data_IF_007742947202
#
_entry.id   IF_007742947202
#
_cell.length_a   1.000
_cell.length_b   1.000
_cell.length_c   1.000
_cell.angle_alpha   90.00
_cell.angle_beta   90.00
_cell.angle_gamma   90.00
#
_symmetry.space_group_name_H-M   'P 1'
#
loop_
_entity.id
_entity.type
_entity.pdbx_description
1 polymer ?
#
# COMPACT_ATOMS: atom_id res chain seq x y z
N UNK A 1 -12.91 -18.59 13.59
CA UNK A 1 -12.15 -18.40 12.84
C UNK A 1 -10.78 -17.81 12.45
N UNK A 2 -10.19 -18.20 12.19
CA UNK A 2 -8.35 -17.17 12.01
C UNK A 2 -9.12 -17.06 10.77
N UNK A 3 -8.79 -15.19 10.20
CA UNK A 3 -9.25 -14.62 9.10
C UNK A 3 -7.40 -14.78 8.58
N UNK A 4 -7.73 -15.05 6.51
CA UNK A 4 -6.04 -14.61 6.10
C UNK A 4 -6.92 -13.45 4.73
N UNK A 5 -6.26 -12.01 5.46
CA UNK A 5 -6.39 -11.21 4.53
C UNK A 5 -5.20 -11.01 4.16
N UNK A 6 -5.06 -10.16 2.41
CA UNK A 6 -4.30 -10.04 1.55
C UNK A 6 -4.47 -8.38 1.65
N UNK A 7 -2.99 -7.41 1.63
CA UNK A 7 -3.45 -6.12 1.13
C UNK A 7 -1.76 -6.87 0.13
N UNK A 8 -2.62 -6.34 -1.18
CA UNK A 8 -1.61 -6.25 -2.22
C UNK A 8 -1.60 -4.64 -2.71
N UNK A 9 -0.25 -4.22 -3.74
CA UNK A 9 0.15 -2.92 -3.55
C UNK A 9 1.09 -2.80 -4.79
N UNK A 10 0.88 -2.18 -5.18
CA UNK A 10 1.80 -2.01 -6.73
C UNK A 10 3.06 -1.73 -5.96
N UNK A 11 4.37 -2.21 -7.09
CA UNK A 11 5.67 -1.60 -6.47
C UNK A 11 5.87 0.00 -7.74
N UNK A 12 5.72 1.13 -7.17
CA UNK A 12 5.72 2.34 -7.97
C UNK A 12 5.54 2.04 -9.09
N UNK A 13 3.57 1.85 -8.74
CA UNK A 13 2.84 1.79 -9.70
C UNK A 13 2.50 3.00 -11.20
N UNK A 14 2.70 4.12 -11.30
CA UNK A 14 2.74 4.93 -11.94
C UNK A 14 3.86 4.79 -13.14
N UNK A 15 5.00 4.86 -12.60
CA UNK A 15 6.56 4.47 -12.97
C UNK A 15 6.48 3.49 -13.79
N UNK A 16 5.77 2.18 -13.09
CA UNK A 16 6.14 0.93 -13.62
C UNK A 16 4.74 0.72 -14.57
N UNK A 17 4.07 1.89 -14.32
CA UNK A 17 2.96 1.37 -15.79
C UNK A 17 4.07 2.11 -17.51
N UNK A 18 4.49 3.37 -16.56
CA UNK A 18 4.91 3.92 -18.20
C UNK A 18 6.13 3.05 -18.31
N UNK A 19 7.03 2.62 -17.44
CA UNK A 19 7.86 1.94 -17.79
C UNK A 19 7.91 0.32 -18.76
N UNK A 20 6.35 0.03 -18.54
CA UNK A 20 5.76 -1.10 -19.25
C UNK A 20 5.31 -0.71 -20.51
N UNK A 21 5.22 0.78 -20.80
CA UNK A 21 4.45 1.26 -22.32
C UNK A 21 5.52 1.89 -23.07
N UNK A 22 6.59 1.82 -21.65
CA UNK A 22 7.89 2.81 -22.36
C UNK A 22 8.94 2.04 -22.83
N UNK A 23 9.65 1.26 -23.10
CA UNK A 23 10.39 0.38 -22.72
C UNK A 23 11.71 1.17 -22.61
N UNK A 24 12.14 2.38 -23.38
CA UNK A 24 13.17 2.92 -23.08
C UNK A 24 13.42 3.63 -22.09
N UNK A 25 12.35 3.25 -20.97
CA UNK A 25 12.51 3.98 -19.85
C UNK A 25 12.82 2.99 -18.62
N UNK A 26 13.19 1.68 -19.06
CA UNK A 26 13.34 0.36 -17.95
C UNK A 26 15.09 0.76 -17.84
N UNK A 27 14.74 0.70 -16.53
CA UNK A 27 16.59 0.50 -15.61
C UNK A 27 16.90 2.15 -15.64
N UNK A 28 16.12 3.10 -16.03
CA UNK A 28 16.39 4.16 -15.32
C UNK A 28 15.53 5.10 -14.27
N UNK A 29 16.02 6.22 -13.71
CA UNK A 29 15.00 6.52 -12.57
C UNK A 29 14.42 7.40 -13.48
N UNK A 30 13.34 7.55 -13.60
CA UNK A 30 12.05 7.62 -13.80
C UNK A 30 11.18 8.49 -12.37
N UNK A 31 10.42 9.85 -12.63
CA UNK A 31 9.57 10.76 -12.05
C UNK A 31 8.25 10.89 -13.12
N UNK A 32 7.18 10.66 -12.40
CA UNK A 32 5.64 10.71 -13.26
C UNK A 32 5.28 12.30 -12.15
N UNK A 33 5.28 13.32 -13.36
CA UNK A 33 4.47 14.45 -12.83
C UNK A 33 2.90 14.47 -13.33
N UNK A 34 1.92 15.39 -12.30
CA UNK A 34 1.04 14.81 -12.66
C UNK A 34 0.19 15.45 -13.76
N UNK A 35 0.88 16.51 -14.62
CA UNK A 35 0.92 16.70 -16.27
C UNK A 35 2.26 17.26 -16.96
N UNK A 36 2.67 17.45 -18.23
CA UNK A 36 3.99 17.91 -18.50
C UNK A 36 3.73 19.06 -17.93
N UNK A 37 5.39 19.65 -17.61
CA UNK A 37 5.56 20.47 -17.53
C UNK A 37 5.34 21.11 -15.58
N UNK A 38 4.86 20.32 -14.47
CA UNK A 38 4.48 20.77 -13.43
C UNK A 38 5.61 21.08 -12.43
N UNK A 39 5.80 21.30 -11.56
CA UNK A 39 6.65 21.33 -10.53
C UNK A 39 6.88 20.40 -9.95
N UNK A 40 6.24 18.97 -9.85
CA UNK A 40 6.27 17.83 -8.52
C UNK A 40 5.95 16.92 -9.18
N UNK A 41 6.54 15.89 -8.91
CA UNK A 41 6.47 14.47 -8.75
C UNK A 41 6.00 13.96 -8.07
N UNK A 42 4.77 12.87 -8.82
CA UNK A 42 3.54 12.58 -8.06
C UNK A 42 4.00 10.95 -7.60
N UNK A 43 4.74 10.63 -8.44
CA UNK A 43 5.54 9.19 -8.16
C UNK A 43 6.99 8.51 -8.60
N UNK A 44 7.82 8.33 -8.39
CA UNK A 44 9.00 7.77 -8.42
C UNK A 44 9.46 6.54 -8.93
N UNK A 45 10.18 6.31 -9.79
CA UNK A 45 10.57 4.47 -9.94
C UNK A 45 11.04 3.91 -8.88
N UNK A 46 11.63 2.53 -9.07
CA UNK A 46 12.01 1.91 -8.62
C UNK A 46 13.92 2.84 -8.30
N UNK A 47 14.13 2.69 -9.37
CA UNK A 47 15.44 2.86 -9.41
C UNK A 47 16.03 4.65 -9.16
N UNK A 48 14.66 5.36 -9.37
CA UNK A 48 14.63 6.50 -8.51
C UNK A 48 14.63 6.52 -6.88
N UNK A 49 14.03 5.36 -6.52
CA UNK A 49 14.04 5.62 -4.88
C UNK A 49 15.19 4.91 -4.47
N UNK A 50 15.45 3.85 -5.28
CA UNK A 50 17.38 3.44 -4.69
C UNK A 50 18.12 4.26 -4.78
N UNK A 51 17.68 5.95 -5.64
CA UNK A 51 18.74 7.46 -5.25
C UNK A 51 18.66 7.93 -4.42
N UNK A 52 17.37 7.37 -3.65
CA UNK A 52 17.17 8.67 -2.30
C UNK A 52 16.00 9.72 -2.93
N UNK A 53 15.10 9.08 -4.00
CA UNK A 53 13.80 10.05 -4.80
C UNK A 53 12.55 9.34 -3.19
N UNK A 54 11.72 10.64 -2.99
CA UNK A 54 10.63 10.08 -2.38
C UNK A 54 9.40 10.63 -3.30
N UNK A 55 8.47 10.27 -3.19
CA UNK A 55 6.93 9.82 -3.50
C UNK A 55 6.49 11.46 -3.35
N UNK A 56 5.72 11.95 -3.91
CA UNK A 56 5.20 14.01 -4.09
C UNK A 56 6.33 14.51 -3.87
N UNK A 57 7.28 15.54 -4.06
CA UNK A 57 8.38 16.37 -4.03
C UNK A 57 8.98 17.19 -4.98
N UNK A 58 9.47 18.77 -4.70
CA UNK A 58 9.41 19.23 -6.08
C UNK A 58 10.51 18.66 -6.80
N UNK A 59 10.21 18.74 -8.47
CA UNK A 59 11.28 18.59 -9.52
C UNK A 59 12.62 19.12 -9.16
N UNK A 60 12.53 20.44 -9.15
CA UNK A 60 13.86 21.09 -8.48
C UNK A 60 14.81 19.99 -7.23
N UNK A 61 13.87 20.12 -6.36
CA UNK A 61 14.46 19.32 -5.15
C UNK A 61 15.11 18.18 -5.46
N UNK A 62 14.02 17.31 -6.70
CA UNK A 62 14.35 15.78 -7.12
C UNK A 62 15.72 16.05 -7.96
N UNK A 63 16.05 16.91 -8.98
CA UNK A 63 17.18 16.97 -9.81
C UNK A 63 18.26 16.99 -8.70
N UNK A 64 18.18 17.59 -7.24
CA UNK A 64 19.50 17.85 -6.64
C UNK A 64 19.87 16.27 -6.31
N UNK A 65 18.55 15.17 -6.58
CA UNK A 65 19.08 14.21 -5.32
C UNK A 65 19.60 13.16 -6.74
N UNK A 66 18.75 13.15 -8.03
CA UNK A 66 19.12 12.46 -8.82
C UNK A 66 19.21 13.24 -10.20
N UNK A 67 20.47 13.82 -10.85
CA UNK A 67 20.48 14.81 -11.87
C UNK A 67 20.27 14.03 -12.99
N UNK A 68 20.51 12.62 -13.17
CA UNK A 68 19.96 12.17 -14.50
C UNK A 68 18.90 11.93 -14.63
N UNK A 69 17.80 12.41 -13.92
CA UNK A 69 16.19 11.99 -13.67
C UNK A 69 15.69 11.72 -14.58
N UNK A 70 14.67 10.92 -15.33
CA UNK A 70 13.80 11.34 -16.63
C UNK A 70 12.55 11.77 -16.12
N UNK A 71 11.87 11.86 -16.59
CA UNK A 71 10.35 12.82 -16.04
C UNK A 71 9.19 12.71 -17.23
N UNK A 72 8.02 12.14 -17.09
CA UNK A 72 6.68 11.95 -17.77
C UNK A 72 5.56 12.64 -17.16
N UNK A 73 4.90 12.80 -17.76
CA UNK A 73 3.37 12.80 -17.23
C UNK A 73 2.53 12.34 -17.18
N UNK A 74 1.81 12.29 -16.15
CA UNK A 74 0.84 11.39 -16.39
C UNK A 74 -0.29 10.82 -16.89
N UNK A 75 -0.49 9.43 -17.00
CA UNK A 75 -1.58 9.11 -17.74
C UNK A 75 -2.74 8.08 -16.84
N UNK A 76 -3.78 9.23 -16.19
CA UNK A 76 -4.90 8.35 -15.61
C UNK A 76 -5.62 7.83 -16.48
N UNK A 77 -5.87 7.90 -17.70
CA UNK A 77 -6.91 6.42 -18.29
C UNK A 77 -6.06 5.26 -18.20
N UNK A 78 -4.95 5.63 -18.62
CA UNK A 78 -3.55 4.16 -18.91
C UNK A 78 -3.73 3.73 -17.21
N UNK A 79 -3.38 4.26 -16.20
CA UNK A 79 -3.68 4.10 -14.85
C UNK A 79 -4.82 3.12 -14.47
N UNK A 80 -5.87 3.86 -15.12
CA UNK A 80 -7.43 2.77 -14.74
C UNK A 80 -7.62 1.95 -15.23
N UNK A 81 -7.15 1.30 -16.66
CA UNK A 81 -7.41 0.35 -17.39
C UNK A 81 -6.31 -0.70 -16.58
N UNK A 82 -4.97 -0.38 -16.20
CA UNK A 82 -4.58 -1.33 -15.29
C UNK A 82 -5.08 -1.85 -14.06
N UNK A 83 -5.30 -0.75 -13.14
CA UNK A 83 -6.48 -0.77 -12.19
C UNK A 83 -7.58 -2.17 -12.46
N UNK A 84 -8.32 -1.56 -13.47
CA UNK A 84 -9.59 -2.55 -13.80
C UNK A 84 -9.20 -3.93 -14.11
N UNK A 85 -7.73 -3.99 -14.63
CA UNK A 85 -7.27 -5.62 -15.31
C UNK A 85 -6.92 -6.20 -13.85
N UNK A 86 -6.28 -5.52 -12.73
CA UNK A 86 -5.71 -6.45 -11.54
C UNK A 86 -7.32 -6.31 -10.68
N UNK A 87 -7.75 -5.32 -10.57
CA UNK A 87 -8.97 -5.84 -9.76
C UNK A 87 -9.82 -7.07 -10.07
N UNK A 88 -9.83 -7.35 -11.81
CA UNK A 88 -10.89 -8.11 -12.03
C UNK A 88 -9.92 -9.59 -12.08
N UNK A 89 -8.74 -9.60 -11.79
CA UNK A 89 -7.63 -10.62 -11.58
C UNK A 89 -8.18 -10.99 -10.15
N UNK A 90 -8.02 -10.14 -9.36
CA UNK A 90 -8.36 -10.34 -7.89
C UNK A 90 -9.45 -10.81 -7.25
N UNK A 91 -10.43 -10.50 -8.07
CA UNK A 91 -11.96 -10.97 -8.29
C UNK A 91 -12.21 -12.59 -8.74
N UNK A 92 -11.15 -13.00 -9.41
CA UNK A 92 -11.13 -14.61 -9.94
C UNK A 92 -10.37 -15.58 -8.29
N UNK A 93 -9.77 -15.10 -7.44
CA UNK A 93 -9.06 -15.49 -6.64
C UNK A 93 -10.10 -15.04 -4.90
N UNK A 94 -10.92 -14.53 -4.58
CA UNK A 94 -11.95 -14.29 -3.92
C UNK A 94 -12.80 -13.52 -4.44
N UNK A 95 -14.07 -13.51 -3.55
CA UNK A 95 -15.41 -12.51 -3.93
C UNK A 95 -15.59 -11.35 -3.41
N UNK A 96 -14.28 -11.37 -1.54
CA UNK A 96 -14.09 -10.33 -0.71
C UNK A 96 -12.90 -9.62 -1.59
N UNK A 97 -13.41 -8.73 -2.36
CA UNK A 97 -12.34 -7.69 -2.74
C UNK A 97 -12.72 -5.98 -2.25
N UNK A 98 -11.67 -5.64 -1.18
CA UNK A 98 -11.99 -3.97 -1.18
C UNK A 98 -11.03 -3.20 -1.94
N UNK A 99 -11.06 -2.33 -2.50
CA UNK A 99 -10.61 -1.37 -3.38
C UNK A 99 -10.29 -0.48 -2.33
N UNK A 100 -9.00 0.18 -2.26
CA UNK A 100 -8.27 1.28 -1.25
C UNK A 100 -8.18 1.82 -2.06
N UNK A 101 -7.19 2.08 -2.89
CA UNK A 101 -6.96 3.78 -3.98
C UNK A 101 -6.80 2.66 -5.58
N UNK A 102 -6.41 3.91 -6.24
CA UNK A 102 -5.56 3.14 -7.83
C UNK A 102 -5.07 1.78 -7.63
N UNK A 103 -3.32 1.57 -6.74
CA UNK A 103 -2.84 0.73 -6.55
C UNK A 103 -2.96 -0.15 -5.53
N UNK A 104 -3.58 -0.19 -4.67
CA UNK A 104 -3.75 -1.16 -3.30
C UNK A 104 -5.43 -1.34 -3.07
N UNK A 105 -5.43 -2.88 -2.95
CA UNK A 105 -6.67 -3.48 -2.06
C UNK A 105 -6.61 -4.34 -1.13
N UNK A 106 -7.51 -4.93 -0.46
CA UNK A 106 -7.63 -5.94 0.55
C UNK A 106 -8.81 -6.71 -0.22
N UNK A 107 -8.29 -8.07 -0.26
CA UNK A 107 -8.74 -9.32 -0.71
C UNK A 107 -8.49 -10.61 0.77
N UNK A 108 -9.76 -10.74 0.96
CA UNK A 108 -9.88 -11.64 2.47
C UNK A 108 -10.00 -13.36 1.66
N UNK A 109 -8.79 -13.54 1.68
CA UNK A 109 -9.08 -15.26 1.24
C UNK A 109 -9.72 -16.72 2.01
N UNK A 110 -9.91 -16.22 3.23
CA UNK A 110 -10.03 -17.05 4.38
C UNK A 110 -11.52 -18.16 4.01
N UNK A 111 -12.25 -18.28 2.84
CA UNK A 111 -12.84 -19.46 2.40
C UNK A 111 -11.98 -19.43 0.90
N UNK A 112 -11.39 -19.11 0.43
CA UNK A 112 -10.93 -19.45 -0.40
C UNK A 112 -9.40 -19.66 -1.07
N UNK A 113 -8.69 -19.74 -0.32
CA UNK A 113 -6.87 -19.90 -0.21
C UNK A 113 -6.76 -21.78 -0.25
N UNK A 114 -7.90 -22.64 0.12
CA UNK A 114 -7.50 -23.73 0.04
C UNK A 114 -8.28 -24.50 -1.96
N UNK A 115 -8.49 -23.86 -2.31
CA UNK A 115 -8.77 -23.67 -3.57
C UNK A 115 -7.89 -23.99 -4.56
N UNK A 116 -6.81 -22.94 -3.93
CA UNK A 116 -5.39 -22.78 -4.74
C UNK A 116 -4.26 -23.49 -4.53
N UNK A 117 -4.55 -24.34 -3.20
CA UNK A 117 -3.40 -25.18 -2.91
C UNK A 117 -2.51 -24.03 -1.64
N UNK A 118 -3.21 -23.51 -0.71
CA UNK A 118 -2.68 -22.68 0.06
C UNK A 118 -2.51 -21.59 0.05
N UNK A 119 -2.29 -20.45 1.09
CA UNK A 119 -1.82 -18.85 1.20
C UNK A 119 -1.03 -18.59 -0.18
N UNK A 120 0.35 -19.29 -0.07
CA UNK A 120 1.51 -18.69 -0.81
C UNK A 120 1.28 -18.83 -1.98
N UNK A 121 0.61 -20.78 -2.69
CA UNK A 121 0.85 -21.06 -4.14
C UNK A 121 -0.74 -20.20 -4.78
N UNK A 122 -1.76 -19.27 -4.12
CA UNK A 122 -2.47 -18.54 -4.24
C UNK A 122 -2.07 -16.80 -4.79
N UNK A 123 -0.59 -16.46 -3.66
CA UNK A 123 -0.37 -15.79 -4.25
C UNK A 123 0.85 -15.81 -5.03
N UNK A 124 1.49 -16.52 -4.97
CA UNK A 124 2.31 -16.69 -6.69
C UNK A 124 1.37 -16.90 -7.35
N UNK A 125 0.19 -18.14 -8.04
CA UNK A 125 -0.41 -17.55 -9.22
C UNK A 125 -1.09 -16.30 -9.65
N UNK A 126 -1.68 -15.55 -8.12
CA UNK A 126 -2.02 -14.14 -8.45
C UNK A 126 -1.11 -13.20 -9.15
N UNK A 127 0.24 -13.23 -8.52
CA UNK A 127 1.44 -12.70 -9.44
C UNK A 127 2.25 -13.28 -10.75
N UNK A 128 2.34 -14.57 -10.96
CA UNK A 128 2.01 -14.65 -12.10
C UNK A 128 0.80 -14.71 -12.87
N UNK A 129 -0.72 -14.39 -12.72
CA UNK A 129 -1.26 -13.66 -13.15
C UNK A 129 -1.24 -11.87 -13.87
N UNK A 130 -1.06 -11.81 -12.85
CA UNK A 130 -0.65 -9.24 -12.87
C UNK A 130 0.09 -9.71 -14.04
N UNK A 131 1.72 -10.32 -13.91
CA UNK A 131 2.57 -10.57 -14.97
C UNK A 131 2.25 -10.62 -16.54
N UNK A 132 1.91 -11.41 -16.59
CA UNK A 132 0.84 -12.05 -18.04
C UNK A 132 -0.22 -11.46 -18.04
N UNK A 133 -1.24 -11.13 -17.66
CA UNK A 133 -2.67 -10.08 -18.27
C UNK A 133 -1.80 -8.40 -18.33
N UNK A 134 -1.08 -8.15 -16.77
CA UNK A 134 -1.10 -6.55 -17.23
C UNK A 134 0.32 -6.54 -17.54
N UNK A 135 1.38 -7.16 -17.77
CA UNK A 135 2.53 -6.69 -18.07
C UNK A 135 4.02 -6.86 -16.91
N UNK A 136 5.29 -7.70 -17.67
CA UNK A 136 6.07 -8.49 -17.21
C UNK A 136 6.97 -7.42 -16.04
N UNK A 137 6.75 -5.69 -16.48
CA UNK A 137 7.60 -4.62 -15.57
C UNK A 137 6.68 -4.48 -14.05
N UNK A 138 5.07 -4.54 -14.34
CA UNK A 138 4.11 -4.77 -13.08
C UNK A 138 4.25 -5.35 -11.87
N UNK A 139 4.63 -4.95 -10.97
CA UNK A 139 4.97 -6.18 -9.89
C UNK A 139 4.33 -5.87 -8.50
N UNK A 140 3.73 -6.56 -7.42
CA UNK A 140 3.22 -6.34 -6.75
C UNK A 140 3.62 -6.52 -5.46
N UNK A 141 3.82 -6.30 -4.21
CA UNK A 141 3.91 -6.74 -2.85
C UNK A 141 2.77 -6.65 -2.34
N UNK A 142 2.62 -8.21 -1.63
CA UNK A 142 1.58 -8.59 -0.82
C UNK A 142 2.09 -8.60 0.70
N UNK A 143 1.19 -7.89 1.08
CA UNK A 143 1.53 -8.53 2.76
C UNK A 143 0.05 -9.66 3.34
N UNK A 144 0.25 -10.20 4.06
CA UNK A 144 -0.84 -11.23 4.88
C UNK A 144 -0.38 -10.91 6.13
N UNK A 145 -2.10 -10.78 6.80
CA UNK A 145 -2.27 -11.44 8.06
C UNK A 145 -4.03 -11.23 8.36
N UNK A 146 -4.02 -11.26 9.68
CA UNK A 146 -5.28 -11.64 10.55
C UNK A 146 -6.47 -10.60 10.50
N UNK A 147 -6.18 -9.42 9.96
CA UNK A 147 -6.92 -8.27 9.55
C UNK A 147 -5.85 -7.40 8.80
N UNK A 148 -6.78 -6.41 8.20
CA UNK A 148 -6.43 -5.32 6.77
C UNK A 148 -5.15 -4.29 8.09
N UNK A 149 -5.61 -3.67 8.66
CA UNK A 149 -4.04 -2.70 9.20
C UNK A 149 -2.86 -3.62 9.36
N UNK A 150 -2.71 -4.88 9.87
CA UNK A 150 -1.94 -5.81 9.70
C UNK A 150 -1.42 -5.82 8.88
N UNK A 151 -1.99 -6.40 7.74
CA UNK A 151 -1.39 -6.71 6.38
C UNK A 151 -1.39 -5.48 5.30
N UNK A 152 -1.70 -4.50 5.53
CA UNK A 152 -1.09 -3.57 5.17
C UNK A 152 0.07 -2.89 5.54
N UNK A 153 0.49 -2.75 6.57
CA UNK A 153 1.83 -2.59 7.63
C UNK A 153 2.40 -3.88 6.62
N UNK A 154 2.67 -5.00 6.36
CA UNK A 154 3.21 -5.90 6.05
C UNK A 154 3.54 -5.79 4.41
N UNK A 155 2.76 -5.58 3.98
CA UNK A 155 3.37 -5.40 2.32
C UNK A 155 4.14 -4.14 2.03
N UNK A 156 4.95 -3.43 2.94
CA UNK A 156 5.57 -2.40 3.32
C UNK A 156 7.30 -2.99 3.30
N UNK A 157 7.25 -4.01 3.73
CA UNK A 157 8.59 -4.76 4.07
C UNK A 157 9.31 -5.04 3.58
N UNK A 158 8.79 -5.87 2.63
CA UNK A 158 9.37 -6.85 1.33
C UNK A 158 9.21 -5.78 -0.16
N UNK A 159 9.15 -4.63 0.05
CA UNK A 159 8.81 -4.20 -1.51
C UNK A 159 10.58 -4.25 -1.87
N UNK A 160 10.26 -3.95 -3.62
CA UNK A 160 9.75 -4.40 -4.37
C UNK A 160 9.34 -6.31 -4.38
N UNK A 161 8.12 -6.22 -4.99
CA UNK A 161 8.00 -7.99 -5.54
C UNK A 161 8.05 -8.69 -4.53
N UNK A 162 8.17 -8.19 -3.06
CA UNK A 162 7.71 -9.28 -1.90
C UNK A 162 6.62 -9.68 -1.58
N UNK A 163 6.76 -10.82 -0.78
CA UNK A 163 5.31 -10.92 0.40
C UNK A 163 6.18 -11.23 1.76
N UNK A 164 5.11 -10.78 2.37
CA UNK A 164 5.90 -10.67 3.74
C UNK A 164 4.19 -10.82 4.80
N UNK A 165 4.31 -11.71 5.89
CA UNK A 165 3.07 -12.47 6.66
C UNK A 165 3.72 -12.03 8.30
N UNK A 166 2.91 -11.57 8.56
CA UNK A 166 2.44 -10.56 9.81
C UNK A 166 1.14 -11.58 10.57
N UNK A 167 2.19 -12.49 12.09
CA UNK A 167 1.45 -13.47 12.51
C UNK A 167 0.94 -12.90 13.93
N UNK A 168 -0.27 -12.74 14.25
CA UNK A 168 -0.52 -12.24 15.75
C UNK A 168 0.78 -12.73 16.90
N UNK A 169 1.05 -13.66 16.86
CA UNK A 169 1.91 -14.28 17.57
C UNK A 169 3.42 -13.91 17.48
N UNK A 170 3.62 -13.42 17.05
CA UNK A 170 5.15 -12.93 16.42
C UNK A 170 5.04 -11.07 16.30
N UNK A 171 4.28 -10.67 16.73
CA UNK A 171 3.82 -9.07 16.72
C UNK A 171 4.74 -8.23 17.10
N UNK A 172 5.11 -8.84 18.37
CA UNK A 172 6.05 -8.10 19.32
C UNK A 172 7.82 -8.10 18.28
N UNK A 173 8.03 -8.98 17.73
CA UNK A 173 9.01 -9.22 16.94
C UNK A 173 9.06 -7.67 15.71
N UNK A 174 7.58 -8.17 14.81
CA UNK A 174 7.43 -7.04 13.88
C UNK A 174 7.31 -5.53 14.05
N UNK A 175 6.85 -5.07 15.79
CA UNK A 175 6.62 -4.24 16.28
C UNK A 175 8.05 -3.53 16.77
N UNK A 176 8.88 -4.58 16.86
CA UNK A 176 10.60 -4.14 16.79
C UNK A 176 11.01 -3.53 15.76
N UNK A 177 10.81 -3.21 14.55
CA UNK A 177 11.40 -3.24 13.46
C UNK A 177 10.63 -2.34 12.36
N UNK A 178 9.33 -2.37 13.31
CA UNK A 178 8.32 -1.26 12.23
C UNK A 178 8.26 0.15 13.14
N UNK A 179 7.92 1.30 12.24
CA UNK A 179 7.82 2.24 12.70
C UNK A 179 6.53 2.79 13.22
N UNK A 180 6.33 3.84 13.78
CA UNK A 180 5.09 4.63 13.63
C UNK A 180 3.96 4.77 12.92
N UNK A 181 4.65 5.42 11.75
CA UNK A 181 4.41 6.10 10.03
C UNK A 181 4.49 4.62 9.20
N UNK A 182 4.18 3.29 9.73
CA UNK A 182 4.17 2.03 8.80
C UNK A 182 2.45 1.86 9.21
N UNK A 183 1.92 2.21 10.42
CA UNK A 183 0.88 1.81 10.35
C UNK A 183 0.06 3.00 9.72
N UNK A 184 -1.34 2.34 8.75
CA UNK A 184 -2.14 3.27 7.78
C UNK A 184 -2.93 4.00 9.00
N UNK A 185 -2.66 5.59 9.06
CA UNK A 185 -3.70 5.89 9.97
C UNK A 185 -2.54 6.56 10.90
N UNK A 186 -1.36 6.31 10.90
CA UNK A 186 -0.36 7.03 11.94
C UNK A 186 0.19 8.00 10.60
N UNK A 187 -0.33 9.58 10.90
CA UNK A 187 0.70 10.81 9.96
C UNK A 187 1.70 10.96 10.67
N UNK A 188 2.41 12.30 10.08
CA UNK A 188 3.34 13.37 10.86
C UNK A 188 2.70 13.65 12.05
N UNK A 189 1.86 14.12 11.96
CA UNK A 189 1.22 15.14 13.10
C UNK A 189 0.71 14.25 14.22
N UNK A 190 0.34 12.94 13.84
CA UNK A 190 -0.01 11.72 15.30
C UNK A 190 0.89 11.11 15.62
N UNK A 191 1.82 11.40 14.76
CA UNK A 191 3.59 10.47 15.40
C UNK A 191 4.05 11.72 16.05
N UNK A 192 4.07 13.13 15.82
CA UNK A 192 4.93 14.21 16.74
C UNK A 192 4.06 14.30 17.94
N UNK A 193 2.54 13.86 17.71
CA UNK A 193 1.99 14.30 19.42
C UNK A 193 2.17 13.07 20.23
N UNK A 194 2.23 11.34 19.63
CA UNK A 194 2.73 10.34 19.96
C UNK A 194 4.14 10.79 20.91
N UNK A 195 5.54 10.75 19.73
CA UNK A 195 6.57 10.86 20.65
C UNK A 195 6.77 12.17 21.56
N UNK A 196 6.00 13.47 21.89
CA UNK A 196 5.62 14.44 22.85
C UNK A 196 5.28 13.64 24.46
N UNK A 197 3.87 12.53 23.92
CA UNK A 197 4.33 11.85 25.22
C UNK A 197 5.18 10.95 25.49
N UNK A 198 6.39 10.30 25.34
CA UNK A 198 7.35 9.42 25.17
C UNK A 198 7.41 8.05 24.43
N UNK A 199 6.14 8.30 23.53
CA UNK A 199 5.75 7.21 22.66
C UNK A 199 6.70 7.23 21.27
N UNK A 200 7.94 7.02 21.12
CA UNK A 200 8.55 6.89 19.93
C UNK A 200 8.36 5.44 19.10
N UNK A 201 7.71 4.11 19.56
CA UNK A 201 7.38 2.88 19.26
C UNK A 201 6.26 2.41 19.07
N UNK A 202 6.11 1.38 18.46
CA UNK A 202 5.17 0.35 18.44
C UNK A 202 4.87 -0.74 19.50
N UNK A 203 5.91 -0.80 20.25
CA UNK A 203 6.13 -1.46 20.89
C UNK A 203 5.63 -0.49 22.06
N UNK A 204 6.22 0.70 22.42
CA UNK A 204 5.80 1.95 23.81
C UNK A 204 4.10 2.09 23.34
N UNK A 205 3.89 2.21 22.52
CA UNK A 205 2.13 2.39 21.96
C UNK A 205 1.50 1.23 22.41
N UNK A 206 1.87 -0.37 22.45
CA UNK A 206 1.28 -1.28 22.98
C UNK A 206 1.46 -1.36 24.50
N UNK A 207 2.01 -0.88 24.80
CA UNK A 207 2.29 -0.56 26.96
C UNK A 207 1.04 0.67 26.88
N UNK A 208 0.89 1.59 26.27
CA UNK A 208 0.09 2.65 26.74
C UNK A 208 -0.94 2.59 27.14
N UNK A 209 -1.91 2.93 28.14
CA UNK A 209 -3.40 3.07 28.74
C UNK A 209 -4.06 3.44 28.35
N UNK A 210 -5.25 2.80 27.35
CA UNK A 210 -6.19 3.47 26.54
C UNK A 210 -6.55 4.82 27.44
N UNK A 211 -6.58 4.94 28.77
CA UNK A 211 -6.64 6.36 29.14
C UNK A 211 -5.75 7.59 28.56
N UNK A 212 -4.83 7.26 28.36
CA UNK A 212 -3.76 8.47 28.56
C UNK A 212 -3.67 8.88 26.87
N UNK A 213 -4.33 7.46 25.67
CA UNK A 213 -4.16 8.01 24.47
C UNK A 213 -5.70 8.63 24.05
N UNK A 214 -6.62 8.51 25.27
CA UNK A 214 -8.41 9.33 24.72
C UNK A 214 -7.65 10.59 25.47
N UNK A 215 -6.97 10.63 26.54
CA UNK A 215 -7.16 12.23 27.32
C UNK A 215 -5.95 13.09 26.42
N UNK A 216 -5.03 12.59 25.21
CA UNK A 216 -4.01 13.46 24.04
C UNK A 216 -5.35 13.52 23.24
N UNK A 217 -6.02 12.10 22.85
CA UNK A 217 -6.13 12.38 21.24
C UNK A 217 -7.91 12.44 20.88
N UNK A 218 -8.52 12.37 22.18
CA UNK A 218 -10.26 12.11 22.23
C UNK A 218 -10.27 10.71 22.16
N UNK A 219 -11.17 10.50 22.02
CA UNK A 219 -12.29 8.69 22.19
C UNK A 219 -11.87 8.08 20.73
N UNK A 220 -12.56 8.41 20.06
CA UNK A 220 -11.90 8.40 18.45
C UNK A 220 -10.75 7.70 18.27
N UNK A 221 -9.89 8.95 18.17
CA UNK A 221 -8.36 8.56 18.02
C UNK A 221 -7.79 7.43 18.81
N UNK A 222 -7.93 7.75 20.22
CA UNK A 222 -7.26 7.25 21.21
C UNK A 222 -7.41 5.42 21.21
N UNK A 223 -9.00 5.39 20.75
CA UNK A 223 -9.33 4.15 20.35
C UNK A 223 -8.49 3.53 19.37
N UNK A 224 -8.65 4.33 18.63
CA UNK A 224 -7.82 3.65 17.15
C UNK A 224 -6.32 3.36 17.18
N UNK A 225 -5.77 4.44 18.17
CA UNK A 225 -4.12 4.25 18.79
C UNK A 225 -4.03 2.83 19.59
N UNK A 226 -5.15 2.38 20.49
CA UNK A 226 -5.35 1.90 21.44
C UNK A 226 -4.80 0.19 20.75
N UNK A 227 -5.86 0.32 19.85
CA UNK A 227 -6.02 -0.97 19.18
C UNK A 227 -5.13 -1.38 17.89
N UNK A 228 -4.35 -0.10 17.34
CA UNK A 228 -2.90 0.13 17.02
C UNK A 228 -1.84 -0.94 17.74
N UNK A 229 -1.42 -0.56 18.81
CA UNK A 229 -1.05 -1.08 19.91
C UNK A 229 -1.07 -2.49 20.18
N UNK A 230 -2.45 -2.68 20.34
CA UNK A 230 -2.81 -4.38 20.41
C UNK A 230 -2.80 -5.13 18.84
N UNK A 231 -2.14 -4.37 18.05
CA UNK A 231 -2.26 -5.64 16.77
C UNK A 231 -3.79 -5.85 15.80
N UNK A 232 -5.21 -5.37 16.34
CA UNK A 232 -6.32 -5.72 16.92
C UNK A 232 -7.26 -4.36 15.62
N UNK A 233 -7.70 -5.17 14.30
CA UNK A 233 -8.94 -4.26 14.07
C UNK A 233 -9.57 -5.33 13.03
N UNK A 234 -11.01 -5.07 13.35
CA UNK A 234 -12.13 -6.12 13.61
C UNK A 234 -12.69 -5.64 12.10
N UNK A 235 -12.22 -4.49 11.57
CA UNK A 235 -12.90 -4.35 9.91
C UNK A 235 -13.31 -5.76 8.93
N UNK A 236 -14.16 -5.62 8.47
CA UNK A 236 -14.57 -6.62 7.38
C UNK A 236 -13.65 -6.31 6.08
N UNK A 237 -13.40 -6.90 5.12
CA UNK A 237 -12.91 -6.75 4.03
C UNK A 237 -14.02 -6.51 3.36
N UNK A 238 -15.23 -5.34 2.56
CA UNK A 238 -16.01 -4.90 2.30
C UNK A 238 -16.06 -5.75 0.51
N UNK A 239 -17.33 -5.91 -0.23
CA UNK A 239 -17.42 -5.74 -1.03
C UNK A 239 -17.29 -4.64 -2.31
N UNK A 240 -16.39 -3.91 -2.52
CA UNK A 240 -16.58 -1.77 -2.79
C UNK A 240 -15.81 -1.87 -3.83
N UNK A 241 -15.87 -3.15 -4.67
CA UNK A 241 -15.18 -2.75 -6.08
C UNK A 241 -15.92 -2.50 -7.11
N UNK A 242 -17.28 -2.82 -6.91
CA UNK A 242 -18.12 -2.13 -7.53
C UNK A 242 -18.65 -0.59 -7.69
N UNK A 243 -18.21 -0.26 -6.36
CA UNK A 243 -19.03 0.67 -5.72
C UNK A 243 -17.62 1.92 -6.45
N UNK A 244 -16.29 1.68 -6.45
CA UNK A 244 -15.16 2.20 -6.63
C UNK A 244 -15.40 3.08 -8.22
N UNK A 245 -15.47 2.07 -8.87
CA UNK A 245 -16.18 1.93 -10.61
C UNK A 245 -16.92 2.93 -10.79
N UNK A 246 -18.18 2.47 -9.92
CA UNK A 246 -19.15 3.56 -9.93
C UNK A 246 -18.89 5.02 -9.30
N UNK A 247 -18.38 5.41 -8.41
CA UNK A 247 -17.98 6.52 -7.98
C UNK A 247 -16.60 7.18 -9.06
N UNK A 248 -15.71 6.73 -9.59
CA UNK A 248 -14.89 7.24 -10.38
C UNK A 248 -15.40 6.97 -11.79
N UNK A 249 -16.37 6.47 -12.74
CA UNK A 249 -17.11 6.73 -13.53
C UNK A 249 -17.89 8.05 -13.99
N UNK A 250 -18.63 8.34 -12.73
CA UNK A 250 -19.63 9.42 -12.51
C UNK A 250 -19.05 10.83 -11.79
N UNK A 251 -16.93 10.73 -11.77
CA UNK A 251 -16.39 12.09 -11.65
C UNK A 251 -16.42 12.55 -9.94
N UNK A 252 -17.11 11.48 -9.56
CA UNK A 252 -17.57 11.98 -7.84
C UNK A 252 -15.87 11.48 -7.35
N UNK A 253 -15.07 10.94 -6.90
CA UNK A 253 -13.70 10.80 -6.83
C UNK A 253 -12.54 11.97 -7.50
N UNK A 254 -12.21 12.58 -7.46
CA UNK A 254 -11.05 13.56 -7.02
C UNK A 254 -10.41 13.17 -6.73
N UNK A 255 -9.14 12.93 -7.83
CA UNK A 255 -8.23 12.65 -7.74
C UNK A 255 -7.36 13.45 -6.67
N UNK A 256 -6.43 13.47 -5.48
CA UNK A 256 -5.94 14.40 -5.07
C UNK A 256 -4.32 15.05 -6.00
#
# INVERSE_FOLDING_TARGET
MHRIILHIDFDSFFASVAQQDHPEFRGKPLGVTAHNGRTAIIAASREAKRKGLQNVMRTYDAYKICPDLLLTGADFNRYWEVSKCFINICKDFSPYVEVFSLDELFMDITLTFHLFGGTYPLIKQLKERIRKEIGEYITVSVGVAENKMLAKMASGFKKPDGVFTVEQSKLEQVYAIAKLQDICGIGSRIERRLNQMGIYTLLKLRKTPLSNLIAEFGDVCGHFLYNVGKGRDVSPVTMSAGTFFTMLDAGKILLP
#
